data_IF_736248041377
#
_entry.id   IF_736248041377
#
_cell.length_a   1.000
_cell.length_b   1.000
_cell.length_c   1.000
_cell.angle_alpha   90.00
_cell.angle_beta   90.00
_cell.angle_gamma   90.00
#
_symmetry.space_group_name_H-M   'P 1'
#
loop_
_entity.id
_entity.type
_entity.pdbx_description
1 polymer ?
#
# COMPACT_ATOMS: atom_id res chain seq x y z
N UNK A 1 -7.69 -4.05 -4.93
CA UNK A 1 -7.37 -4.18 -3.12
C UNK A 1 -8.92 -5.55 -2.76
N UNK A 2 -8.23 -5.99 -1.50
CA UNK A 2 -9.41 -7.77 -1.37
C UNK A 2 -10.27 -6.57 -0.38
N UNK A 3 -10.16 -5.69 0.32
CA UNK A 3 -11.66 -5.05 1.22
C UNK A 3 -12.13 -4.26 0.28
N UNK A 4 -12.51 -4.29 -0.77
CA UNK A 4 -12.96 -3.49 -2.38
C UNK A 4 -14.04 -2.47 -1.36
N UNK A 5 -15.23 -2.94 -1.13
CA UNK A 5 -16.20 -1.90 -0.55
C UNK A 5 -15.57 -0.73 0.65
N UNK A 6 -14.60 -1.46 1.67
CA UNK A 6 -13.79 -0.42 2.55
C UNK A 6 -12.61 0.67 1.64
N UNK A 7 -12.11 0.01 0.54
CA UNK A 7 -11.50 0.91 -0.34
C UNK A 7 -12.31 1.78 -1.05
N UNK A 8 -13.33 1.34 -2.00
CA UNK A 8 -14.26 2.27 -2.12
C UNK A 8 -15.16 3.96 -1.00
N UNK A 9 -15.24 3.31 0.01
CA UNK A 9 -15.67 4.30 1.23
C UNK A 9 -14.40 5.45 1.35
N UNK A 10 -13.46 4.56 1.43
CA UNK A 10 -12.03 5.44 1.10
C UNK A 10 -12.15 6.56 0.24
N UNK A 11 -12.38 6.06 -1.18
CA UNK A 11 -12.11 7.12 -2.11
C UNK A 11 -13.30 8.08 -1.82
N UNK A 12 -14.51 8.12 -1.25
CA UNK A 12 -15.22 9.02 -0.89
C UNK A 12 -14.93 9.59 -0.09
N UNK A 13 -14.44 9.50 0.96
CA UNK A 13 -13.38 10.42 2.34
C UNK A 13 -12.66 11.04 1.95
N UNK A 14 -11.54 10.59 0.60
CA UNK A 14 -10.69 11.44 0.07
C UNK A 14 -11.20 12.52 -1.06
N UNK A 15 -12.29 12.73 -1.33
CA UNK A 15 -12.94 12.81 -1.70
C UNK A 15 -13.13 13.12 -3.64
N UNK A 16 -12.79 11.77 -3.81
CA UNK A 16 -13.10 11.07 -5.48
C UNK A 16 -14.51 11.11 -5.76
N UNK A 17 -14.42 11.14 -7.01
CA UNK A 17 -15.89 11.11 -7.19
C UNK A 17 -16.07 9.56 -7.86
N UNK A 18 -16.73 8.69 -7.25
CA UNK A 18 -17.25 7.45 -7.37
C UNK A 18 -18.62 7.31 -7.50
N UNK A 19 -19.48 8.02 -8.24
CA UNK A 19 -20.75 7.84 -8.77
C UNK A 19 -20.59 7.09 -9.93
N UNK A 20 -21.82 6.25 -9.59
CA UNK A 20 -21.28 5.11 -11.55
C UNK A 20 -20.64 4.21 -11.43
N UNK A 21 -19.41 4.46 -10.34
CA UNK A 21 -18.16 3.14 -10.35
C UNK A 21 -18.84 1.90 -10.36
N UNK A 22 -18.51 0.57 -10.68
CA UNK A 22 -18.47 -0.72 -9.70
C UNK A 22 -17.45 -0.73 -8.49
N UNK A 23 -17.35 -1.56 -7.69
CA UNK A 23 -16.54 -1.43 -6.36
C UNK A 23 -15.55 -1.99 -6.71
N UNK A 24 -14.89 -1.77 -7.75
CA UNK A 24 -13.19 -2.63 -7.90
C UNK A 24 -12.65 -1.00 -8.51
N UNK A 25 -13.58 -0.27 -9.51
CA UNK A 25 -13.36 0.47 -9.65
C UNK A 25 -13.35 2.00 -8.83
N UNK A 26 -13.89 1.75 -7.83
CA UNK A 26 -14.40 3.05 -7.05
C UNK A 26 -13.39 2.55 -5.95
N UNK A 27 -12.88 1.54 -5.75
CA UNK A 27 -11.91 1.20 -4.47
C UNK A 27 -10.56 1.53 -5.27
N UNK A 28 -10.38 1.04 -6.88
CA UNK A 28 -8.74 1.49 -7.11
C UNK A 28 -8.66 3.43 -6.76
N UNK A 29 -9.68 4.16 -6.69
CA UNK A 29 -9.63 5.67 -6.93
C UNK A 29 -8.96 5.56 -5.73
N UNK A 30 -9.15 5.35 -4.42
CA UNK A 30 -8.60 5.09 -3.66
C UNK A 30 -6.88 5.44 -3.53
N UNK A 31 -6.26 4.18 -4.42
CA UNK A 31 -4.90 4.19 -3.94
C UNK A 31 -4.21 5.14 -4.75
N UNK A 32 -5.28 5.64 -6.21
CA UNK A 32 -4.52 6.80 -6.54
C UNK A 32 -5.10 8.11 -6.19
N UNK A 33 -5.83 8.10 -5.37
CA UNK A 33 -5.67 9.55 -4.28
C UNK A 33 -5.03 9.84 -3.29
N UNK A 34 -4.37 7.82 -2.35
CA UNK A 34 -3.81 8.23 -1.57
C UNK A 34 -2.10 8.87 -2.32
N UNK A 35 -1.32 8.04 -3.55
CA UNK A 35 -0.41 8.42 -4.61
C UNK A 35 -0.61 9.90 -5.00
N UNK A 36 -1.52 10.86 -5.13
CA UNK A 36 -1.44 11.76 -5.23
C UNK A 36 -1.23 12.94 -4.10
N UNK A 37 -1.84 12.27 -3.03
CA UNK A 37 -1.55 13.19 -1.85
C UNK A 37 -0.74 13.12 -1.37
N UNK A 38 0.26 12.14 -1.53
CA UNK A 38 2.22 11.45 -1.53
C UNK A 38 2.75 12.59 -1.59
N UNK A 39 2.16 12.67 -3.26
CA UNK A 39 3.06 13.92 -4.12
C UNK A 39 3.06 15.05 -3.93
N UNK A 40 1.51 15.69 -3.18
CA UNK A 40 1.44 17.13 -3.13
C UNK A 40 2.01 16.85 -1.98
N UNK A 41 2.12 16.62 -1.30
CA UNK A 41 3.34 17.09 0.56
C UNK A 41 4.31 16.45 0.37
N UNK A 42 4.78 16.19 -0.88
CA UNK A 42 6.52 15.65 -1.12
C UNK A 42 6.92 14.74 -0.39
N UNK A 43 6.06 13.42 -0.37
CA UNK A 43 6.83 12.36 0.07
C UNK A 43 7.40 11.80 -0.46
N UNK A 44 8.49 11.08 -0.54
CA UNK A 44 9.40 10.72 -1.57
C UNK A 44 8.88 9.38 -1.62
N UNK A 45 8.61 8.63 -3.14
CA UNK A 45 7.46 7.33 -3.10
C UNK A 45 8.41 5.95 -3.06
N UNK A 46 9.91 6.26 -3.27
CA UNK A 46 10.89 5.02 -3.52
C UNK A 46 11.76 4.73 -2.34
N UNK A 47 12.22 3.40 -1.89
CA UNK A 47 13.15 3.16 -0.61
C UNK A 47 14.31 4.42 -1.29
N UNK A 48 15.00 3.57 -2.06
CA UNK A 48 15.83 4.64 -2.92
C UNK A 48 16.26 5.83 -2.19
N UNK A 49 15.40 6.54 -2.50
CA UNK A 49 15.10 7.66 -2.36
C UNK A 49 15.21 8.23 -1.01
N UNK A 50 14.87 7.71 -0.43
CA UNK A 50 15.60 7.63 1.41
C UNK A 50 16.66 7.19 1.75
N UNK A 51 17.50 6.49 0.92
CA UNK A 51 19.09 6.04 1.37
C UNK A 51 18.90 5.22 1.44
N UNK A 52 17.69 4.28 1.48
CA UNK A 52 17.73 2.79 1.43
C UNK A 52 18.70 1.96 0.10
N UNK A 53 19.16 0.65 0.25
CA UNK A 53 19.89 -0.25 -0.79
C UNK A 53 18.88 -1.55 -0.99
N UNK A 54 18.93 -1.72 -2.09
CA UNK A 54 18.23 -3.13 -2.99
C UNK A 54 18.89 -4.26 -1.44
N UNK A 55 20.07 -4.48 -1.07
CA UNK A 55 20.42 -5.24 -0.44
C UNK A 55 19.67 -5.79 0.63
N UNK A 56 19.44 -4.78 1.09
CA UNK A 56 19.10 -4.76 2.63
C UNK A 56 17.28 -5.02 2.31
N UNK A 57 16.69 -5.13 0.99
CA UNK A 57 15.54 -5.84 1.04
C UNK A 57 14.71 -6.67 1.92
N UNK A 58 15.77 -8.18 0.98
CA UNK A 58 15.33 -9.49 2.08
C UNK A 58 15.66 -9.38 3.50
N UNK A 59 15.91 -8.69 4.14
CA UNK A 59 16.55 -8.15 5.64
C UNK A 59 14.90 -7.46 6.48
N UNK A 60 14.67 -6.47 5.54
CA UNK A 60 13.72 -5.68 5.92
C UNK A 60 12.24 -6.40 5.70
N UNK A 61 12.31 -7.34 4.90
CA UNK A 61 11.29 -8.32 4.83
C UNK A 61 10.88 -9.39 5.89
N UNK A 62 11.97 -9.34 5.99
CA UNK A 62 12.12 -10.86 7.38
C UNK A 62 11.88 -9.75 8.45
N UNK A 63 12.59 -9.23 8.74
CA UNK A 63 12.19 -8.08 9.83
C UNK A 63 10.48 -7.90 10.08
N UNK A 64 9.72 -6.99 8.89
CA UNK A 64 8.37 -7.08 8.94
C UNK A 64 7.62 -7.85 9.42
N UNK A 65 8.21 -9.61 8.71
CA UNK A 65 7.24 -10.75 8.78
C UNK A 65 7.50 -11.41 10.38
N UNK A 66 8.38 -11.02 11.53
CA UNK A 66 8.42 -11.08 12.32
C UNK A 66 7.57 -10.24 13.72
N UNK A 67 6.64 -9.23 13.03
CA UNK A 67 5.71 -8.08 13.40
C UNK A 67 4.21 -9.15 13.83
N UNK A 68 4.44 -10.44 13.86
CA UNK A 68 2.71 -11.18 14.31
C UNK A 68 1.84 -9.97 14.61
N UNK A 69 2.12 -9.36 15.66
CA UNK A 69 0.64 -8.83 15.95
C UNK A 69 -0.18 -7.71 14.92
N UNK A 70 1.00 -7.08 14.32
CA UNK A 70 0.81 -5.85 12.64
C UNK A 70 -0.17 -7.16 11.87
N UNK A 71 0.92 -8.38 11.55
CA UNK A 71 0.24 -9.39 10.71
C UNK A 71 -1.07 -9.66 10.59
N UNK A 72 -1.79 -10.25 12.12
CA UNK A 72 -2.81 -10.56 12.47
C UNK A 72 -4.37 -9.46 12.04
N UNK A 73 -3.59 -8.46 11.97
CA UNK A 73 -4.69 -7.22 11.92
C UNK A 73 -4.66 -7.01 9.96
N UNK A 74 -3.98 -7.58 9.46
CA UNK A 74 -3.92 -7.21 8.23
C UNK A 74 -4.82 -8.15 7.38
N UNK A 75 -5.78 -7.65 6.52
CA UNK A 75 -6.99 -8.91 5.88
C UNK A 75 -6.05 -9.25 5.22
N UNK A 76 -5.28 -9.13 4.48
CA UNK A 76 -4.24 -10.27 3.70
C UNK A 76 -3.54 -10.94 4.40
N UNK A 77 -3.89 -12.39 4.63
CA UNK A 77 -2.30 -13.46 4.98
C UNK A 77 -1.23 -13.26 4.29
N UNK A 78 -0.22 -12.65 4.97
CA UNK A 78 1.09 -12.29 3.88
C UNK A 78 2.46 -13.21 4.34
N UNK A 79 3.00 -13.61 3.47
CA UNK A 79 3.92 -14.70 3.25
C UNK A 79 5.38 -13.72 3.23
N UNK A 80 6.35 -14.19 4.27
CA UNK A 80 7.59 -13.20 3.38
C UNK A 80 8.23 -12.88 2.46
N UNK A 81 7.75 -13.94 1.49
CA UNK A 81 7.88 -13.71 -0.59
C UNK A 81 6.89 -12.85 -0.65
N UNK A 82 6.05 -12.21 -0.24
CA UNK A 82 4.58 -11.19 -0.50
C UNK A 82 5.48 -10.00 0.38
N UNK A 83 6.34 -9.58 1.24
CA UNK A 83 6.57 -8.54 1.74
C UNK A 83 8.03 -8.12 0.60
N UNK A 84 8.45 -9.19 0.65
CA UNK A 84 9.94 -9.14 -0.37
C UNK A 84 9.26 -8.17 -1.58
N UNK A 85 8.28 -8.91 -2.25
CA UNK A 85 7.74 -8.31 -3.14
C UNK A 85 7.13 -6.79 -3.68
N UNK A 86 6.67 -6.89 -2.07
CA UNK A 86 5.90 -5.44 -2.37
C UNK A 86 7.05 -4.13 -1.84
N UNK A 87 8.54 -4.32 -1.31
CA UNK A 87 9.35 -3.75 -1.29
C UNK A 87 10.22 -3.50 -2.14
N UNK A 88 10.31 -4.59 -3.16
CA UNK A 88 11.00 -4.34 -4.73
C UNK A 88 10.04 -3.04 -5.34
N UNK A 89 8.61 -3.50 -5.20
CA UNK A 89 8.01 -2.45 -6.14
C UNK A 89 7.93 -1.13 -5.57
N UNK A 90 7.95 -0.69 -4.12
CA UNK A 90 8.13 -0.16 -3.69
C UNK A 90 10.17 0.53 -3.96
N UNK A 91 11.14 0.08 -4.45
CA UNK A 91 12.33 0.60 -4.07
C UNK A 91 12.26 1.25 -5.35
#
# INVERSE_FOLDING_TARGET
PERKRTFAKIAELLGEDVSGLNEDDAAERAVVAVERLRDAIGIRPRIRDLGGREEQLPLFAEKAFTLKRLQQTNPRASTPADFLDILRAAF
#
